data_IF_749248288268
#
_entry.id   IF_749248288268
#
_cell.length_a   1.000
_cell.length_b   1.000
_cell.length_c   1.000
_cell.angle_alpha   90.00
_cell.angle_beta   90.00
_cell.angle_gamma   90.00
#
_symmetry.space_group_name_H-M   'P 1'
#
loop_
_entity.id
_entity.type
_entity.pdbx_description
1 polymer ?
#
# COMPACT_ATOMS: atom_id res chain seq x y z
N UNK A 1 34.98 14.37 -40.67
CA UNK A 1 33.66 14.40 -40.96
C UNK A 1 32.71 13.08 -41.07
N UNK A 2 31.70 12.69 -40.36
CA UNK A 2 30.85 11.56 -40.11
C UNK A 2 30.55 11.75 -38.48
N UNK A 3 28.86 12.15 -39.01
CA UNK A 3 28.41 12.51 -37.62
C UNK A 3 27.51 10.84 -37.09
N UNK A 4 27.98 11.14 -35.78
CA UNK A 4 26.64 9.55 -35.63
C UNK A 4 25.23 10.11 -34.68
N UNK A 5 24.72 10.19 -35.02
CA UNK A 5 23.44 10.25 -34.51
C UNK A 5 23.22 9.75 -33.54
N UNK A 6 22.45 10.68 -32.31
CA UNK A 6 21.50 10.56 -31.60
C UNK A 6 20.34 9.34 -31.27
N UNK A 7 20.40 8.43 -30.80
CA UNK A 7 19.57 7.45 -30.30
C UNK A 7 19.01 7.92 -29.46
N UNK A 8 17.32 8.47 -29.78
CA UNK A 8 16.90 9.21 -28.43
C UNK A 8 15.34 8.65 -29.40
N UNK A 9 14.58 7.48 -29.22
CA UNK A 9 13.53 7.32 -29.87
C UNK A 9 12.63 5.39 -29.25
N UNK A 10 11.91 5.56 -27.89
CA UNK A 10 11.30 4.14 -27.49
C UNK A 10 10.50 4.43 -26.30
N UNK A 11 10.70 5.80 -26.01
CA UNK A 11 9.20 5.71 -24.55
C UNK A 11 8.03 6.31 -24.71
N UNK A 12 7.77 6.98 -25.97
CA UNK A 12 6.87 7.36 -26.49
C UNK A 12 5.51 6.31 -27.08
N UNK A 13 5.59 5.59 -27.02
CA UNK A 13 4.92 4.70 -28.07
C UNK A 13 4.24 3.91 -27.10
N UNK A 14 3.79 3.72 -26.24
CA UNK A 14 2.95 3.01 -24.76
C UNK A 14 1.92 3.63 -24.22
N UNK A 15 2.07 5.07 -24.03
CA UNK A 15 0.79 5.77 -23.59
C UNK A 15 -1.09 5.39 -24.22
N UNK A 16 -0.48 5.29 -25.60
CA UNK A 16 -2.35 5.12 -26.20
C UNK A 16 -2.76 3.70 -25.91
N UNK A 17 -2.17 2.41 -25.87
CA UNK A 17 -2.99 1.32 -25.58
C UNK A 17 -3.39 0.78 -24.07
N UNK A 18 -3.26 1.98 -23.00
CA UNK A 18 -3.58 1.87 -22.07
C UNK A 18 -5.27 1.98 -21.32
N UNK A 19 -5.62 1.16 -21.00
CA UNK A 19 -6.75 1.60 -20.49
C UNK A 19 -7.49 2.84 -19.39
N UNK A 20 -8.16 3.57 -19.70
CA UNK A 20 -8.91 4.90 -19.50
C UNK A 20 -8.67 4.69 -18.01
N UNK A 21 -9.25 3.82 -17.60
CA UNK A 21 -9.20 3.91 -15.93
C UNK A 21 -7.67 3.97 -15.21
N UNK A 22 -6.71 3.09 -15.75
CA UNK A 22 -5.29 3.12 -15.29
C UNK A 22 -4.79 4.04 -15.39
N UNK A 23 -5.25 4.60 -16.80
CA UNK A 23 -3.98 6.40 -17.16
C UNK A 23 -4.81 7.47 -15.90
N UNK A 24 -5.89 7.30 -15.82
CA UNK A 24 -6.64 8.12 -15.24
C UNK A 24 -6.08 7.80 -13.80
N UNK A 25 -6.20 6.68 -13.18
CA UNK A 25 -5.20 6.46 -11.76
C UNK A 25 -3.66 7.07 -11.79
N UNK A 26 -2.97 6.72 -12.93
CA UNK A 26 -1.74 7.03 -13.16
C UNK A 26 -1.07 8.18 -12.68
N UNK A 27 -2.10 8.98 -13.90
CA UNK A 27 -1.87 10.39 -13.76
C UNK A 27 -2.42 11.09 -12.34
N UNK A 28 -3.38 11.16 -11.58
CA UNK A 28 -3.39 11.11 -10.07
C UNK A 28 -2.55 10.92 -9.22
N UNK A 29 -2.03 9.97 -9.65
CA UNK A 29 -1.01 9.46 -8.10
C UNK A 29 0.11 10.61 -8.96
N UNK A 30 0.17 10.54 -9.73
CA UNK A 30 1.59 11.50 -10.24
C UNK A 30 1.40 12.80 -9.41
N UNK A 31 0.38 13.69 -10.07
CA UNK A 31 -0.24 14.85 -9.48
C UNK A 31 -0.47 14.77 -7.92
N UNK A 32 -1.17 14.03 -7.56
CA UNK A 32 -0.99 14.07 -5.76
C UNK A 32 0.29 13.85 -5.30
N UNK A 33 0.96 13.14 -6.19
CA UNK A 33 2.73 13.03 -4.87
C UNK A 33 3.59 15.03 -5.09
N UNK A 34 2.78 14.92 -6.49
CA UNK A 34 3.81 16.71 -7.24
C UNK A 34 2.76 17.59 -6.45
N UNK A 35 1.71 17.58 -6.19
CA UNK A 35 1.16 19.14 -5.84
C UNK A 35 0.44 18.99 -4.43
N UNK A 36 -0.07 17.71 -4.25
CA UNK A 36 -0.98 17.18 -3.11
C UNK A 36 -2.44 17.21 -3.34
N UNK A 37 -2.98 16.49 -2.99
CA UNK A 37 -4.25 15.98 -3.00
C UNK A 37 -5.67 16.89 -3.04
N UNK A 38 -5.12 18.09 -2.40
CA UNK A 38 -6.55 18.66 -1.90
C UNK A 38 -6.07 20.23 -3.66
N UNK A 39 -4.69 20.73 -3.45
CA UNK A 39 -4.62 21.26 -5.08
C UNK A 39 -4.35 20.67 -5.94
N UNK A 40 -4.89 19.86 -6.37
CA UNK A 40 -5.13 18.87 -7.74
C UNK A 40 -6.82 18.97 -7.79
N UNK A 41 -6.64 19.44 -8.86
CA UNK A 41 -8.46 19.50 -9.39
C UNK A 41 -8.05 18.36 -10.53
N UNK A 42 -9.80 18.08 -10.88
CA UNK A 42 -10.59 17.16 -11.99
C UNK A 42 -10.24 17.14 -13.22
N UNK A 43 -10.08 18.88 -13.44
CA UNK A 43 -9.83 19.17 -14.43
C UNK A 43 -8.44 18.87 -15.02
N UNK A 44 -7.17 19.49 -13.90
CA UNK A 44 -6.10 18.81 -14.31
C UNK A 44 -5.67 17.28 -14.54
N UNK A 45 -6.60 16.44 -13.96
CA UNK A 45 -6.33 15.25 -14.13
C UNK A 45 -6.67 14.76 -15.15
N UNK A 46 -7.81 14.93 -16.16
CA UNK A 46 -8.22 14.68 -17.24
C UNK A 46 -7.62 15.23 -18.35
N UNK A 47 -7.26 16.72 -18.14
CA UNK A 47 -6.49 17.10 -19.20
C UNK A 47 -5.49 16.12 -19.07
N UNK A 48 -4.38 16.28 -18.24
CA UNK A 48 -3.27 15.08 -18.21
C UNK A 48 -3.41 13.59 -18.20
N UNK A 49 -4.82 12.86 -18.30
CA UNK A 49 -4.64 11.57 -18.87
C UNK A 49 -5.22 11.84 -20.37
N UNK A 50 -5.45 12.91 -20.90
CA UNK A 50 -6.20 13.42 -22.36
C UNK A 50 -7.46 12.53 -22.60
N UNK A 51 -8.15 12.50 -21.37
CA UNK A 51 -9.91 12.03 -21.71
C UNK A 51 -11.12 13.30 -21.43
N UNK A 52 -12.23 13.11 -21.29
CA UNK A 52 -13.17 14.27 -20.83
C UNK A 52 -13.33 14.11 -19.25
N UNK A 53 -13.98 15.33 -18.51
CA UNK A 53 -14.79 14.65 -17.42
C UNK A 53 -15.44 13.67 -17.36
N UNK A 54 -16.27 13.34 -18.54
CA UNK A 54 -17.90 12.74 -18.38
C UNK A 54 -16.77 10.81 -18.56
N UNK A 55 -15.57 11.07 -19.38
CA UNK A 55 -15.38 9.90 -19.30
C UNK A 55 -14.62 9.65 -17.86
N UNK A 56 -13.96 10.08 -17.15
CA UNK A 56 -13.36 9.96 -15.66
C UNK A 56 -14.59 9.91 -14.39
N UNK A 57 -16.00 10.46 -14.90
CA UNK A 57 -16.89 10.44 -14.19
C UNK A 57 -17.71 9.19 -14.33
N UNK A 58 -17.88 8.29 -15.80
CA UNK A 58 -17.61 6.85 -16.18
C UNK A 58 -17.39 6.23 -15.42
N UNK A 59 -16.23 6.05 -14.83
CA UNK A 59 -15.28 5.38 -14.27
C UNK A 59 -14.97 5.72 -12.43
N UNK A 60 -15.22 7.00 -12.09
CA UNK A 60 -14.81 7.06 -10.86
C UNK A 60 -15.69 8.50 -10.62
N UNK A 61 -16.97 8.39 -9.47
CA UNK A 61 -17.65 9.54 -9.16
C UNK A 61 -17.28 10.60 -8.69
N UNK A 62 -16.21 10.38 -8.38
CA UNK A 62 -15.65 11.66 -7.53
C UNK A 62 -13.75 11.97 -7.91
N UNK A 63 -13.30 12.80 -7.06
CA UNK A 63 -11.82 13.06 -6.61
C UNK A 63 -11.33 11.80 -5.97
N UNK A 64 -12.21 11.82 -4.76
CA UNK A 64 -12.07 10.65 -3.48
C UNK A 64 -12.58 9.28 -3.99
N UNK A 65 -12.51 9.32 -5.39
CA UNK A 65 -12.85 7.66 -5.62
C UNK A 65 -11.42 7.89 -6.09
N UNK A 66 -10.76 8.15 -6.89
CA UNK A 66 -9.84 8.22 -7.67
C UNK A 66 -8.28 7.74 -6.18
N UNK A 67 -8.75 8.46 -5.56
CA UNK A 67 -7.79 8.76 -4.32
C UNK A 67 -7.95 7.34 -3.53
N UNK A 68 -9.07 6.70 -3.02
CA UNK A 68 -9.55 5.80 -2.67
C UNK A 68 -8.99 4.70 -3.59
N UNK A 69 -9.19 4.83 -5.27
CA UNK A 69 -8.46 3.64 -5.62
C UNK A 69 -7.49 3.24 -5.82
N UNK A 70 -6.41 4.13 -5.94
CA UNK A 70 -4.94 4.02 -5.56
C UNK A 70 -4.72 3.45 -4.30
N UNK A 71 -5.13 3.39 -3.48
CA UNK A 71 -4.83 2.67 -1.76
C UNK A 71 -5.45 1.70 -1.83
N UNK A 72 -7.03 1.55 -2.47
CA UNK A 72 -7.74 -0.15 -2.35
C UNK A 72 -6.95 -0.73 -3.17
N UNK A 73 -6.29 -0.54 -4.50
CA UNK A 73 -5.18 -1.50 -5.36
C UNK A 73 -4.42 -2.01 -4.18
N UNK A 74 -3.75 -1.31 -3.12
CA UNK A 74 -2.79 -1.64 -2.32
C UNK A 74 -3.15 -3.07 -1.87
N UNK A 75 -4.34 -2.23 -0.81
CA UNK A 75 -4.71 -3.62 -0.14
C UNK A 75 -5.32 -4.37 -0.50
N UNK A 76 -5.65 -4.71 -1.49
CA UNK A 76 -6.34 -5.95 -2.02
C UNK A 76 -5.47 -6.65 -1.81
N UNK A 77 -4.40 -6.37 -3.16
CA UNK A 77 -2.78 -7.36 -2.80
C UNK A 77 -2.26 -7.72 -1.55
N UNK A 78 -2.35 -6.74 -0.60
CA UNK A 78 -1.88 -7.28 0.34
C UNK A 78 -2.84 -7.90 1.10
N UNK A 79 -4.38 -7.79 1.35
CA UNK A 79 -5.03 -9.07 1.88
C UNK A 79 -5.01 -9.97 1.11
N UNK A 80 -4.77 -10.31 -0.15
CA UNK A 80 -4.84 -11.20 -0.92
C UNK A 80 -3.67 -12.55 -0.96
N UNK A 81 -2.52 -11.73 -0.51
CA UNK A 81 -1.01 -12.48 0.00
C UNK A 81 -1.31 -12.43 1.61
N UNK A 82 -1.87 -12.06 2.63
CA UNK A 82 -2.07 -12.08 3.61
C UNK A 82 -3.08 -13.27 4.19
N UNK A 83 -4.02 -13.42 3.34
CA UNK A 83 -5.00 -14.48 3.52
C UNK A 83 -3.73 -15.82 2.96
N UNK A 84 -3.29 -16.09 1.74
CA UNK A 84 -2.71 -16.65 1.33
C UNK A 84 -1.40 -17.51 2.70
N UNK A 85 -0.71 -16.54 2.92
CA UNK A 85 0.06 -16.62 3.93
C UNK A 85 -0.10 -16.99 5.06
N UNK A 86 -1.22 -16.85 5.45
CA UNK A 86 -2.05 -16.86 6.95
C UNK A 86 -2.96 -18.49 6.82
N UNK A 87 -3.04 -18.74 5.52
CA UNK A 87 -3.75 -20.28 5.23
C UNK A 87 -2.82 -21.32 4.91
N UNK A 88 -1.45 -20.93 4.63
CA UNK A 88 -0.27 -22.03 4.86
C UNK A 88 -0.38 -23.31 5.29
N UNK A 89 0.37 -24.22 5.16
CA UNK A 89 0.26 -25.55 6.32
C UNK A 89 1.80 -24.92 6.43
N UNK A 90 2.22 -24.29 7.43
CA UNK A 90 3.34 -24.21 7.82
C UNK A 90 3.14 -23.28 9.76
N UNK A 91 4.06 -23.52 10.27
CA UNK A 91 4.32 -23.01 11.90
C UNK A 91 3.57 -21.57 11.73
N UNK A 92 2.85 -21.41 12.65
CA UNK A 92 2.13 -19.82 13.19
C UNK A 92 2.93 -18.97 13.39
N UNK A 93 4.34 -19.36 13.83
CA UNK A 93 5.22 -17.99 13.91
C UNK A 93 6.00 -17.97 12.13
N UNK A 94 6.00 -18.97 11.45
CA UNK A 94 6.47 -18.80 10.06
C UNK A 94 5.08 -17.69 9.08
N UNK A 95 3.96 -18.17 9.43
CA UNK A 95 3.06 -17.60 9.10
C UNK A 95 2.80 -16.11 9.04
N UNK A 96 2.92 -15.85 10.32
CA UNK A 96 2.71 -14.12 10.84
C UNK A 96 3.91 -13.26 10.64
N UNK A 97 5.50 -14.09 10.42
CA UNK A 97 6.47 -13.90 9.67
C UNK A 97 6.29 -13.42 7.94
N UNK A 98 5.73 -14.26 7.50
CA UNK A 98 5.68 -13.67 5.80
C UNK A 98 4.51 -12.87 6.07
N UNK A 99 3.17 -13.08 6.34
CA UNK A 99 2.43 -11.55 6.85
C UNK A 99 3.35 -10.25 6.91
N UNK A 100 3.92 -10.32 7.86
CA UNK A 100 4.71 -9.05 8.12
C UNK A 100 5.45 -8.60 7.51
N UNK A 101 6.20 -9.68 7.04
CA UNK A 101 7.40 -9.01 5.58
C UNK A 101 6.80 -8.52 4.76
N UNK A 102 5.55 -9.28 4.20
CA UNK A 102 4.89 -9.03 3.10
C UNK A 102 4.80 -7.37 2.99
N UNK A 103 3.66 -6.96 4.36
CA UNK A 103 3.02 -6.38 4.09
C UNK A 103 3.86 -4.27 4.35
N UNK A 104 5.01 -4.98 4.90
CA UNK A 104 6.41 -4.18 4.80
C UNK A 104 6.93 -3.74 3.50
N UNK A 105 7.63 -4.72 3.04
CA UNK A 105 7.37 -4.95 1.46
C UNK A 105 6.62 -4.42 0.67
N UNK A 106 5.81 -4.32 0.56
CA UNK A 106 4.83 -4.43 -0.08
C UNK A 106 4.19 -2.86 -0.03
N UNK A 107 4.59 -2.19 1.28
CA UNK A 107 4.56 -0.77 1.35
C UNK A 107 5.63 0.12 1.05
N UNK A 108 6.85 -0.40 1.06
CA UNK A 108 7.85 -0.29 0.77
C UNK A 108 8.27 0.04 -0.83
N UNK A 109 7.36 -0.50 -1.49
CA UNK A 109 7.45 -0.71 -3.13
C UNK A 109 6.50 0.40 -3.27
N UNK A 110 5.21 0.82 -3.04
CA UNK A 110 4.36 1.59 -3.06
C UNK A 110 3.98 2.67 -2.30
N UNK A 111 5.44 3.38 -1.78
CA UNK A 111 5.45 4.77 -0.85
C UNK A 111 4.78 5.68 -1.18
N UNK A 112 4.52 6.19 -2.77
CA UNK A 112 4.08 7.34 -2.70
C UNK A 112 2.56 7.34 -2.59
N UNK A 113 2.08 5.74 -3.26
CA UNK A 113 0.34 5.87 -2.88
C UNK A 113 0.11 6.25 -1.46
N UNK A 114 1.17 5.22 -0.47
CA UNK A 114 1.02 4.87 0.45
C UNK A 114 0.84 6.30 0.99
N UNK A 115 2.34 6.85 1.60
CA UNK A 115 2.58 8.41 1.23
C UNK A 115 1.16 9.50 1.23
N UNK A 116 0.84 9.48 0.07
CA UNK A 116 -0.34 10.21 -0.39
C UNK A 116 -1.89 10.01 0.45
N UNK A 117 -1.66 8.78 -0.03
CA UNK A 117 -2.63 8.35 1.33
C UNK A 117 -2.98 8.78 2.89
N UNK A 118 -2.20 8.22 3.46
CA UNK A 118 -1.86 8.63 5.10
C UNK A 118 -2.05 10.53 5.12
N UNK A 119 -1.42 10.96 3.99
CA UNK A 119 -1.55 12.54 4.33
C UNK A 119 -2.89 12.96 4.19
N UNK A 120 -3.50 12.05 3.05
CA UNK A 120 -4.79 13.05 2.74
C UNK A 120 -6.09 11.96 3.22
N UNK A 121 -6.00 10.73 3.79
CA UNK A 121 -7.63 10.00 3.95
C UNK A 121 -8.30 10.41 4.91
N UNK A 122 -7.64 11.45 5.98
CA UNK A 122 -8.61 12.21 6.27
C UNK A 122 -9.80 13.53 5.40
N UNK A 123 -9.52 13.54 4.64
CA UNK A 123 -10.11 14.82 4.01
C UNK A 123 -11.55 13.88 2.75
N UNK A 124 -10.75 12.17 2.64
CA UNK A 124 -12.08 11.74 2.07
C UNK A 124 -13.86 11.61 2.34
N UNK A 125 -14.21 11.55 2.02
CA UNK A 125 -15.97 11.41 2.15
C UNK A 125 -15.90 10.52 3.32
N UNK A 126 -17.11 10.87 4.29
CA UNK A 126 -16.79 9.83 5.47
C UNK A 126 -16.93 8.35 4.81
N UNK A 127 -18.06 8.30 3.75
CA UNK A 127 -18.16 7.24 3.30
C UNK A 127 -16.95 6.07 2.98
N UNK A 128 -16.14 6.98 2.20
CA UNK A 128 -14.44 6.04 1.83
C UNK A 128 -13.89 6.08 2.74
N UNK A 129 -13.62 6.92 3.88
CA UNK A 129 -12.96 6.84 5.19
C UNK A 129 -13.82 5.78 5.61
N UNK A 130 -15.13 5.07 5.72
CA UNK A 130 -15.83 4.24 6.36
C UNK A 130 -15.10 2.81 6.11
N UNK A 131 -15.02 2.71 4.54
CA UNK A 131 -14.75 1.73 3.51
C UNK A 131 -13.38 1.23 3.87
N UNK A 132 -12.38 2.65 3.49
CA UNK A 132 -11.01 2.14 4.21
C UNK A 132 -10.68 1.31 5.68
N UNK A 133 -11.56 2.19 6.92
CA UNK A 133 -11.51 1.38 8.34
C UNK A 133 -11.69 -0.05 8.28
N UNK A 134 -12.78 0.18 7.52
CA UNK A 134 -13.17 -1.86 7.18
C UNK A 134 -12.16 -2.61 6.45
N UNK A 135 -11.35 -1.93 5.57
CA UNK A 135 -10.53 -3.11 4.68
C UNK A 135 -9.31 -3.04 5.97
N UNK A 136 -8.80 -2.00 6.46
CA UNK A 136 -7.58 -2.23 8.21
C UNK A 136 -7.95 -3.06 9.02
N UNK A 137 -9.55 -2.95 9.34
CA UNK A 137 -9.86 -3.55 10.50
C UNK A 137 -10.06 -5.29 10.40
N UNK A 138 -10.45 -5.29 9.09
CA UNK A 138 -9.56 -6.95 8.50
C UNK A 138 -8.90 -7.68 8.42
N UNK A 139 -7.80 -6.73 8.17
CA UNK A 139 -6.47 -6.81 8.18
C UNK A 139 -6.08 -7.11 9.39
N UNK A 140 -6.00 -5.84 10.37
CA UNK A 140 -5.96 -6.55 11.86
C UNK A 140 -6.35 -7.60 12.27
N UNK A 141 -7.51 -7.51 12.73
CA UNK A 141 -8.46 -8.58 13.17
C UNK A 141 -8.15 -10.55 12.50
N UNK A 142 -7.16 -9.91 11.46
CA UNK A 142 -6.72 -11.71 11.13
C UNK A 142 -5.41 -11.73 11.24
N UNK A 143 -4.88 -10.77 11.43
CA UNK A 143 -3.55 -10.86 12.19
C UNK A 143 -3.27 -10.83 13.33
N UNK A 144 -4.20 -10.46 14.60
CA UNK A 144 -4.61 -10.77 15.74
C UNK A 144 -5.20 -12.41 16.24
N UNK A 145 -5.68 -12.95 14.93
CA UNK A 145 -5.89 -14.30 15.34
C UNK A 145 -5.01 -15.11 14.85
N UNK A 146 -4.21 -14.47 14.21
CA UNK A 146 -2.27 -15.67 14.22
C UNK A 146 -2.16 -15.48 15.47
N UNK A 147 -1.79 -14.08 16.00
CA UNK A 147 -1.14 -14.05 17.23
C UNK A 147 -2.24 -14.81 18.78
N UNK A 148 -3.27 -14.92 18.65
CA UNK A 148 -4.17 -15.61 20.02
C UNK A 148 -3.74 -16.84 19.14
N UNK A 149 -3.91 -17.67 17.86
CA UNK A 149 -3.29 -18.59 17.42
C UNK A 149 -2.31 -19.42 18.46
N UNK A 150 -1.05 -18.34 18.30
CA UNK A 150 0.55 -19.17 18.56
C UNK A 150 0.41 -19.09 19.90
N UNK A 151 -0.43 -18.24 20.84
CA UNK A 151 -0.83 -17.51 22.24
C UNK A 151 -1.31 -19.21 22.47
N UNK A 152 -2.55 -19.65 21.97
CA UNK A 152 -3.29 -21.04 22.25
C UNK A 152 -2.34 -21.86 22.42
N UNK A 153 -1.76 -22.07 21.56
CA UNK A 153 -0.24 -23.00 21.00
C UNK A 153 0.78 -23.44 22.04
N UNK A 154 0.62 -22.42 22.62
CA UNK A 154 1.90 -21.64 23.98
C UNK A 154 2.93 -21.38 23.09
N UNK A 155 3.27 -21.34 21.84
CA UNK A 155 4.24 -20.88 20.93
C UNK A 155 4.65 -19.59 21.05
N UNK A 156 3.66 -18.58 21.46
CA UNK A 156 4.20 -17.38 21.84
C UNK A 156 3.40 -16.74 23.10
N UNK A 157 4.36 -16.00 24.08
CA UNK A 157 4.07 -15.55 25.29
C UNK A 157 2.48 -14.36 25.37
N UNK A 158 1.83 -15.00 26.03
CA UNK A 158 0.19 -14.63 26.25
C UNK A 158 -0.24 -13.42 27.27
N UNK A 159 0.94 -13.13 27.88
CA UNK A 159 0.99 -11.54 28.78
C UNK A 159 0.99 -10.42 28.11
N UNK A 160 0.77 -10.26 26.53
CA UNK A 160 0.50 -9.37 25.45
C UNK A 160 -0.97 -9.14 25.28
N UNK A 161 -1.31 -8.33 24.74
CA UNK A 161 -2.82 -8.43 24.07
C UNK A 161 -1.96 -8.00 22.39
N UNK A 162 -2.58 -9.10 21.42
CA UNK A 162 -2.92 -9.14 20.37
C UNK A 162 -3.05 -8.08 19.74
N UNK A 163 -4.15 -7.56 19.85
CA UNK A 163 -3.95 -5.46 19.88
C UNK A 163 -3.05 -4.52 19.53
N UNK A 164 -2.78 -4.99 20.93
CA UNK A 164 -1.60 -3.96 21.03
C UNK A 164 -0.41 -4.02 20.26
N UNK A 165 -0.22 -5.53 20.14
CA UNK A 165 1.25 -5.84 19.74
C UNK A 165 1.05 -5.13 17.87
N UNK A 166 -0.64 -5.91 17.30
CA UNK A 166 -0.70 -5.49 16.38
C UNK A 166 -0.60 -4.11 15.63
N UNK A 167 -1.35 -3.13 16.65
CA UNK A 167 -1.06 -1.14 16.57
C UNK A 167 0.25 -0.80 16.51
N UNK A 168 1.03 -1.43 17.83
CA UNK A 168 2.56 -1.47 17.70
C UNK A 168 3.42 -1.29 16.15
N UNK A 169 3.04 -2.60 16.07
CA UNK A 169 3.62 -3.13 14.50
C UNK A 169 2.93 -1.65 13.42
N UNK A 170 2.01 -2.13 13.04
CA UNK A 170 1.41 -1.17 11.94
C UNK A 170 1.53 0.38 12.08
N UNK A 171 1.80 0.85 13.46
CA UNK A 171 2.02 1.64 14.08
C UNK A 171 3.52 2.04 12.91
N UNK A 172 4.22 1.46 12.93
CA UNK A 172 5.53 1.46 12.35
C UNK A 172 5.60 1.02 10.88
N UNK A 173 4.67 0.49 10.78
CA UNK A 173 4.89 -0.07 8.90
C UNK A 173 4.37 1.20 7.96
N UNK A 174 2.86 2.08 9.04
CA UNK A 174 2.15 3.21 8.58
C UNK A 174 3.09 4.25 8.50
N UNK A 175 4.65 4.66 9.39
CA UNK A 175 5.65 5.73 9.68
C UNK A 175 6.54 5.40 8.64
N UNK A 176 7.10 4.57 7.63
CA UNK A 176 7.90 4.10 6.89
C UNK A 176 7.75 5.05 5.69
N UNK A 177 6.91 5.52 5.35
CA UNK A 177 6.71 6.53 4.06
C UNK A 177 7.36 8.19 4.60
N UNK A 178 7.83 7.86 5.53
CA UNK A 178 8.58 9.14 6.61
C UNK A 178 9.80 9.37 6.33
N UNK A 179 10.62 8.33 6.22
CA UNK A 179 12.03 7.82 6.55
C UNK A 179 12.40 6.81 5.44
N UNK A 180 11.44 5.75 5.05
CA UNK A 180 12.33 4.66 4.09
C UNK A 180 12.48 5.63 2.12
N UNK A 181 13.94 4.45 1.96
CA UNK A 181 14.44 5.48 0.95
C UNK A 181 14.83 4.20 0.14
N UNK A 182 14.00 4.31 -1.06
CA UNK A 182 14.37 3.24 -2.01
C UNK A 182 15.67 3.46 -2.69
N UNK A 183 16.78 4.24 -2.90
CA UNK A 183 18.23 4.22 -2.74
C UNK A 183 19.05 4.23 -1.77
N UNK A 184 18.58 3.64 -0.67
CA UNK A 184 19.12 3.34 0.40
C UNK A 184 19.84 2.12 0.29
N UNK A 185 20.77 1.85 1.74
CA UNK A 185 21.19 0.52 1.90
C UNK A 185 20.52 -0.86 2.07
N UNK A 186 18.98 -0.71 2.68
CA UNK A 186 18.05 -1.84 2.70
C UNK A 186 17.38 -1.44 1.49
N UNK A 187 16.87 -3.02 1.15
CA UNK A 187 15.48 -2.80 0.67
C UNK A 187 14.78 -3.15 1.08
N UNK A 188 13.09 -2.93 0.26
CA UNK A 188 12.10 -3.05 1.26
C UNK A 188 11.94 -4.35 1.91
N UNK A 189 12.85 -5.31 1.24
CA UNK A 189 12.20 -6.41 1.33
C UNK A 189 13.53 -7.34 3.05
N UNK A 190 14.26 -6.19 2.98
CA UNK A 190 15.54 -6.94 4.38
C UNK A 190 14.88 -5.79 5.30
N UNK A 191 14.28 -4.68 5.09
CA UNK A 191 13.39 -4.21 5.97
C UNK A 191 12.10 -4.72 6.62
N UNK A 192 11.20 -5.69 5.53
CA UNK A 192 10.70 -6.32 5.66
C UNK A 192 10.91 -7.82 6.47
N UNK A 193 11.82 -8.52 6.68
CA UNK A 193 12.30 -9.18 7.28
C UNK A 193 13.10 -8.77 8.77
N UNK A 194 13.10 -7.78 8.61
CA UNK A 194 13.56 -6.98 10.14
C UNK A 194 12.55 -6.82 11.25
N UNK A 195 11.67 -6.21 10.08
CA UNK A 195 10.38 -6.08 10.75
C UNK A 195 9.88 -7.42 11.58
N UNK A 196 9.93 -8.04 10.56
CA UNK A 196 9.28 -9.43 10.98
C UNK A 196 9.70 -10.19 11.87
N UNK A 197 11.17 -10.30 12.17
CA UNK A 197 12.04 -10.31 13.22
C UNK A 197 11.54 -9.63 14.57
N UNK A 198 11.39 -8.41 14.43
CA UNK A 198 11.18 -7.40 15.83
C UNK A 198 10.05 -7.94 16.24
N UNK A 199 9.01 -8.41 15.34
CA UNK A 199 7.70 -8.61 15.67
C UNK A 199 7.55 -10.32 16.63
N UNK A 200 8.27 -11.06 15.96
CA UNK A 200 8.47 -12.37 16.47
C UNK A 200 8.90 -12.07 17.80
N UNK A 201 10.10 -11.93 17.99
CA UNK A 201 11.15 -11.50 19.10
C UNK A 201 9.66 -11.16 19.86
N UNK A 202 8.84 -9.56 19.84
CA UNK A 202 8.24 -9.28 21.00
C UNK A 202 7.27 -10.34 21.63
N UNK A 203 7.14 -11.67 21.13
CA UNK A 203 5.84 -12.52 20.99
C UNK A 203 6.82 -14.21 21.66
N UNK A 204 8.36 -14.03 21.76
CA UNK A 204 8.90 -14.93 22.30
C UNK A 204 8.45 -15.19 23.55
N UNK A 205 8.48 -16.82 24.13
CA UNK A 205 7.62 -16.96 25.83
C UNK A 205 8.60 -16.28 26.75
#
# INVERSE_FOLDING_TARGET
>A
MARVASGRTTAATAAGDEPVPQRLLSVATRLFAEQGYELTSVQQIVDAAGVTKGAMYHYFGSKDDLLYEIYARVLRVQHARMESAAAADSPVQERLHAVAADVVATTAANLDDTKIFFRSMHLLHPDKQAEVRAERRRYHERVCALIEEGQRAGVFRADKSPDLVVDFFFGAVHHLGTWFRQDGELTGQDVGEQFADLLLASLRP
#
